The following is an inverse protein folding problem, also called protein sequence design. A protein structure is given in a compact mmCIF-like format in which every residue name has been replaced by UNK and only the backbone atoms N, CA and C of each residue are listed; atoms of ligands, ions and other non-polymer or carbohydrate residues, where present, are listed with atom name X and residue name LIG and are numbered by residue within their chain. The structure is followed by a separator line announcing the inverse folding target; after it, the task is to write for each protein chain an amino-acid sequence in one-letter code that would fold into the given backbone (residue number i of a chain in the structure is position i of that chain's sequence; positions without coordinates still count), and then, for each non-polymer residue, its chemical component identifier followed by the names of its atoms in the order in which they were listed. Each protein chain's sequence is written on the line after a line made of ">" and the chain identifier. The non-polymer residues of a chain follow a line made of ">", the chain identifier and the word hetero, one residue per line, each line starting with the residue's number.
data_IF_196201278242
#
_entry.id   IF_196201278242
#
_cell.length_a   1.000
_cell.length_b   1.000
_cell.length_c   1.000
_cell.angle_alpha   90.00
_cell.angle_beta   90.00
_cell.angle_gamma   90.00
#
_symmetry.space_group_name_H-M   'P 1'
#
loop_
_entity.id
_entity.type
_entity.pdbx_description
1 polymer ?
#
# COMPACT_ATOMS: atom_id res chain seq x y z
N UNK A 1 81.98 34.66 0.06
CA UNK A 1 80.71 35.96 0.09
C UNK A 1 79.50 35.79 0.98
N UNK A 2 79.30 36.32 1.79
CA UNK A 2 78.53 36.35 2.91
C UNK A 2 77.06 37.36 1.94
N UNK A 3 76.15 36.97 2.33
CA UNK A 3 74.97 37.39 2.24
C UNK A 3 73.83 36.66 2.60
N UNK A 4 73.29 36.87 4.21
CA UNK A 4 72.20 36.56 5.24
C UNK A 4 71.14 37.74 4.71
N UNK A 5 69.91 37.44 4.89
CA UNK A 5 69.03 37.90 5.97
C UNK A 5 67.59 37.14 5.05
N UNK A 6 66.41 36.11 6.29
CA UNK A 6 65.60 36.51 6.86
C UNK A 6 64.62 37.33 6.56
N UNK A 7 63.40 36.82 6.64
CA UNK A 7 62.04 36.98 7.01
C UNK A 7 61.43 35.68 7.33
N UNK A 8 61.64 35.06 8.08
CA UNK A 8 59.67 34.52 8.59
C UNK A 8 58.79 35.57 9.20
N UNK A 9 57.88 35.08 8.45
CA UNK A 9 55.92 35.32 8.85
C UNK A 9 55.67 34.62 9.14
N UNK A 10 55.70 33.77 10.07
CA UNK A 10 54.87 32.85 10.76
C UNK A 10 53.53 33.60 11.53
N UNK A 11 52.65 33.62 10.66
CA UNK A 11 51.16 34.23 11.33
C UNK A 11 50.56 33.31 11.37
N UNK A 12 50.39 32.30 12.17
CA UNK A 12 49.87 31.75 13.15
C UNK A 12 48.12 32.42 12.69
N UNK A 13 47.48 32.17 12.52
CA UNK A 13 45.82 32.16 12.69
C UNK A 13 45.22 31.03 12.98
N UNK A 14 45.18 30.76 14.27
CA UNK A 14 44.25 30.50 15.05
C UNK A 14 43.14 29.82 14.08
N UNK A 15 43.35 28.05 14.69
CA UNK A 15 42.45 27.52 14.84
C UNK A 15 41.13 28.09 15.32
N UNK A 16 39.93 28.12 14.38
CA UNK A 16 38.84 28.67 14.90
C UNK A 16 37.79 26.86 14.20
N UNK A 17 38.20 26.11 15.05
CA UNK A 17 37.03 24.82 14.93
C UNK A 17 36.24 25.39 14.81
N UNK A 18 35.91 25.27 13.52
CA UNK A 18 34.53 25.17 12.32
C UNK A 18 33.63 23.77 12.97
N UNK A 19 33.21 23.45 13.67
CA UNK A 19 32.60 22.15 13.68
C UNK A 19 31.93 22.16 12.75
N UNK A 20 31.97 21.81 11.38
CA UNK A 20 31.08 21.45 10.66
C UNK A 20 30.30 20.39 11.10
N UNK A 21 28.90 20.70 11.76
CA UNK A 21 28.08 19.72 11.32
C UNK A 21 27.62 18.86 10.29
N UNK A 22 28.05 18.66 9.41
CA UNK A 22 27.42 17.73 8.42
C UNK A 22 26.53 17.24 8.34
N UNK A 23 25.44 17.85 7.56
CA UNK A 23 24.15 17.73 7.59
C UNK A 23 24.14 16.12 6.61
N UNK A 24 24.15 15.58 6.39
CA UNK A 24 24.69 14.02 5.41
C UNK A 24 23.32 14.28 4.64
N UNK A 25 22.99 15.34 3.96
CA UNK A 25 21.70 15.20 2.92
C UNK A 25 22.31 16.00 1.78
N UNK A 26 23.50 15.52 1.22
CA UNK A 26 23.85 16.39 -0.24
C UNK A 26 23.26 15.96 -1.43
N UNK A 27 22.29 15.94 -2.13
CA UNK A 27 22.24 15.64 -3.52
C UNK A 27 23.39 15.73 -4.30
N UNK A 28 23.31 15.05 -5.61
CA UNK A 28 24.70 15.22 -6.25
C UNK A 28 24.85 16.49 -7.11
N UNK A 29 25.50 17.05 -7.78
CA UNK A 29 26.21 18.42 -8.01
C UNK A 29 24.90 18.41 -9.26
N UNK A 30 24.44 19.64 -9.57
CA UNK A 30 23.80 19.32 -10.99
C UNK A 30 24.25 19.53 -11.55
N UNK A 31 25.08 20.13 -12.00
CA UNK A 31 27.08 20.53 -12.98
C UNK A 31 25.91 21.48 -13.74
N UNK A 32 25.96 20.97 -15.22
CA UNK A 32 24.99 21.82 -16.21
C UNK A 32 23.26 21.82 -16.33
N UNK A 33 22.99 23.47 -15.41
CA UNK A 33 21.65 22.95 -15.25
C UNK A 33 20.67 23.60 -16.64
N UNK A 34 19.07 23.50 -16.62
CA UNK A 34 18.36 23.74 -17.42
C UNK A 34 18.25 24.72 -17.81
N UNK A 35 19.16 26.08 -17.30
CA UNK A 35 19.18 27.50 -18.49
C UNK A 35 20.48 27.95 -18.81
N UNK A 36 20.87 26.63 -19.58
CA UNK A 36 21.90 26.76 -19.98
C UNK A 36 21.65 26.50 -21.11
N UNK A 37 22.19 26.87 -22.15
CA UNK A 37 22.25 27.10 -23.82
C UNK A 37 22.74 25.44 -24.01
N UNK A 38 23.96 25.12 -23.19
CA UNK A 38 24.20 23.74 -23.63
C UNK A 38 23.66 22.63 -23.12
N UNK A 39 22.66 22.87 -22.09
CA UNK A 39 21.89 22.12 -20.92
C UNK A 39 21.95 20.60 -22.43
N UNK A 40 21.32 20.51 -23.56
CA UNK A 40 21.23 19.83 -24.67
C UNK A 40 22.26 18.47 -24.37
N UNK A 41 23.14 19.11 -24.14
CA UNK A 41 24.43 18.22 -24.37
C UNK A 41 24.39 17.21 -23.48
N UNK A 42 24.60 17.83 -22.35
CA UNK A 42 23.61 16.98 -21.00
C UNK A 42 22.83 15.82 -21.32
N UNK A 43 21.57 16.25 -21.92
CA UNK A 43 20.40 15.46 -22.15
C UNK A 43 21.04 14.32 -23.01
N UNK A 44 21.71 14.59 -23.76
CA UNK A 44 22.44 13.95 -24.88
C UNK A 44 23.14 12.77 -24.39
N UNK A 45 23.98 13.34 -23.73
CA UNK A 45 25.18 11.90 -22.69
C UNK A 45 24.17 11.20 -22.06
N UNK A 46 23.21 12.02 -21.54
CA UNK A 46 22.31 10.51 -20.16
C UNK A 46 21.45 9.74 -20.96
N UNK A 47 20.98 10.39 -22.78
CA UNK A 47 20.44 9.51 -23.62
C UNK A 47 21.44 8.18 -24.02
N UNK A 48 22.93 8.86 -24.48
CA UNK A 48 23.39 7.55 -24.82
C UNK A 48 23.75 6.91 -23.40
N UNK A 49 24.30 7.16 -22.70
CA UNK A 49 24.55 6.58 -21.20
C UNK A 49 23.60 5.19 -20.95
N UNK A 50 21.94 5.95 -20.84
CA UNK A 50 21.05 5.28 -20.70
C UNK A 50 20.90 4.15 -21.61
N UNK A 51 21.06 4.17 -23.36
CA UNK A 51 20.90 3.24 -24.46
C UNK A 51 22.00 2.08 -24.05
N UNK A 52 23.18 2.40 -23.12
CA UNK A 52 23.94 1.49 -23.25
C UNK A 52 24.30 1.03 -21.99
N UNK A 53 23.44 1.18 -20.69
CA UNK A 53 22.67 0.73 -20.00
C UNK A 53 22.50 -0.84 -20.07
N UNK A 54 22.21 -1.67 -19.82
CA UNK A 54 22.38 -3.02 -19.66
C UNK A 54 21.71 -3.56 -18.42
N UNK A 55 20.45 -4.71 -19.11
CA UNK A 55 19.54 -4.98 -17.46
C UNK A 55 18.75 -3.71 -16.57
N UNK A 56 17.15 -4.39 -16.86
CA UNK A 56 16.32 -3.93 -16.25
C UNK A 56 16.79 -2.97 -14.65
N UNK A 57 17.50 -4.10 -13.96
CA UNK A 57 17.82 -3.60 -12.68
C UNK A 57 18.84 -2.39 -12.69
N UNK A 58 20.45 -2.50 -13.63
CA UNK A 58 20.69 -1.34 -13.64
C UNK A 58 19.95 -0.10 -14.10
N UNK A 59 19.44 -0.03 -15.40
CA UNK A 59 18.47 0.88 -16.02
C UNK A 59 17.28 1.16 -14.87
N UNK A 60 17.09 0.41 -13.60
CA UNK A 60 16.21 1.18 -12.85
C UNK A 60 17.35 2.08 -12.02
N UNK A 61 18.31 1.63 -11.44
CA UNK A 61 19.58 2.60 -10.53
C UNK A 61 19.63 3.70 -10.94
N UNK A 62 19.84 3.55 -12.55
CA UNK A 62 20.23 4.93 -13.67
C UNK A 62 18.88 6.07 -13.46
N UNK A 63 18.12 5.32 -13.88
CA UNK A 63 16.95 6.36 -13.67
C UNK A 63 16.56 6.92 -11.95
N UNK A 64 17.25 6.01 -11.21
CA UNK A 64 16.77 6.56 -9.43
C UNK A 64 17.87 7.84 -9.54
N UNK A 65 19.36 7.55 -10.44
CA UNK A 65 20.57 8.50 -10.52
C UNK A 65 20.03 9.66 -11.14
N UNK A 66 19.13 9.63 -12.12
CA UNK A 66 18.92 11.13 -12.62
C UNK A 66 17.89 11.48 -12.53
N UNK A 67 16.96 10.63 -11.67
CA UNK A 67 16.23 11.80 -10.38
C UNK A 67 16.81 12.69 -9.40
N UNK A 68 17.75 11.80 -8.99
CA UNK A 68 18.71 12.81 -8.05
C UNK A 68 19.43 14.16 -8.52
N UNK A 69 20.18 13.99 -9.88
CA UNK A 69 20.01 15.03 -10.82
C UNK A 69 18.92 15.82 -11.10
N UNK A 70 17.66 15.43 -11.20
CA UNK A 70 16.71 16.60 -11.81
C UNK A 70 16.41 17.49 -10.50
N UNK A 71 16.02 16.74 -9.15
CA UNK A 71 16.05 17.20 -7.98
C UNK A 71 17.15 18.38 -7.73
N UNK A 72 18.75 18.01 -7.24
CA UNK A 72 19.37 19.35 -7.51
C UNK A 72 19.23 20.04 -8.59
N UNK A 73 18.71 20.03 -9.91
CA UNK A 73 18.39 20.90 -10.39
C UNK A 73 17.22 21.69 -10.37
N UNK A 74 16.37 20.94 -9.97
CA UNK A 74 15.04 21.76 -9.56
C UNK A 74 15.82 23.28 -8.30
N UNK A 75 15.96 22.57 -7.20
CA UNK A 75 16.95 23.58 -6.25
C UNK A 75 17.54 24.17 -6.34
N UNK A 76 18.57 24.75 -7.70
CA UNK A 76 19.05 25.52 -8.23
C UNK A 76 18.31 26.41 -8.94
N UNK A 77 17.20 25.81 -9.84
CA UNK A 77 16.48 26.86 -10.51
C UNK A 77 15.19 27.50 -9.37
N UNK A 78 14.77 27.21 -8.42
CA UNK A 78 14.12 27.54 -7.27
C UNK A 78 14.60 28.86 -6.57
N UNK A 79 16.40 28.44 -6.42
CA UNK A 79 16.84 29.16 -5.53
C UNK A 79 17.58 30.70 -6.51
N UNK A 80 16.92 30.28 -7.63
CA UNK A 80 17.52 31.85 -9.06
C UNK A 80 16.17 32.38 -9.26
N UNK A 81 15.36 31.86 -8.79
CA UNK A 81 13.50 32.37 -8.98
C UNK A 81 13.16 32.29 -10.17
N UNK A 82 13.43 30.86 -10.97
CA UNK A 82 13.19 30.61 -12.17
C UNK A 82 12.08 29.42 -11.86
N UNK A 83 10.91 29.98 -11.82
CA UNK A 83 9.60 29.04 -11.15
C UNK A 83 9.34 28.02 -12.61
N UNK A 84 9.01 29.04 -13.65
CA UNK A 84 9.09 27.76 -14.85
C UNK A 84 9.75 26.66 -15.21
N UNK A 85 10.89 26.79 -15.32
CA UNK A 85 12.26 26.51 -15.32
C UNK A 85 11.99 25.04 -14.01
N UNK A 86 12.19 25.38 -12.87
CA UNK A 86 12.07 24.51 -11.74
C UNK A 86 10.83 23.83 -11.79
N UNK A 87 9.31 24.11 -12.64
CA UNK A 87 8.13 22.98 -12.12
C UNK A 87 8.25 22.31 -13.54
N UNK A 88 9.22 22.41 -14.75
CA UNK A 88 9.12 21.34 -15.63
C UNK A 88 10.70 21.01 -15.43
N UNK A 89 11.33 21.19 -14.26
CA UNK A 89 12.41 20.29 -13.84
C UNK A 89 11.94 19.16 -12.90
N UNK A 90 10.95 19.86 -12.13
CA UNK A 90 10.32 18.61 -11.30
C UNK A 90 9.00 17.65 -11.91
N UNK A 91 9.11 18.06 -13.18
CA UNK A 91 8.02 17.38 -13.72
C UNK A 91 8.84 16.15 -14.18
N UNK A 92 10.30 16.68 -14.67
CA UNK A 92 11.12 15.38 -14.89
C UNK A 92 11.38 14.29 -14.57
N UNK A 93 11.32 15.13 -12.99
CA UNK A 93 12.03 14.08 -12.04
C UNK A 93 11.12 13.56 -11.41
N UNK A 94 9.84 13.68 -11.69
CA UNK A 94 8.82 12.58 -11.67
C UNK A 94 9.09 11.69 -12.59
N UNK A 95 8.77 11.97 -13.52
CA UNK A 95 9.35 10.96 -14.91
C UNK A 95 10.14 10.13 -14.60
N UNK A 96 11.36 10.36 -13.92
CA UNK A 96 12.39 9.19 -14.25
C UNK A 96 12.01 8.52 -13.05
N UNK A 97 11.38 9.04 -12.17
CA UNK A 97 10.67 8.02 -10.89
C UNK A 97 10.09 6.86 -11.32
N UNK A 98 9.08 7.38 -12.40
CA UNK A 98 8.31 6.31 -13.26
C UNK A 98 9.20 5.28 -14.21
N UNK A 99 9.95 5.79 -14.79
CA UNK A 99 10.72 4.71 -15.52
C UNK A 99 11.44 4.10 -14.46
N UNK A 100 12.36 4.49 -13.19
CA UNK A 100 13.11 3.53 -12.74
C UNK A 100 11.62 2.54 -12.00
N UNK A 101 10.78 3.17 -11.45
CA UNK A 101 9.34 2.08 -10.65
C UNK A 101 8.71 1.00 -12.15
N UNK A 102 9.35 1.31 -13.60
CA UNK A 102 8.54 0.31 -14.41
C UNK A 102 9.43 -0.40 -14.71
N UNK A 103 10.60 -0.45 -14.13
CA UNK A 103 12.06 -1.01 -14.28
C UNK A 103 11.90 -2.47 -13.33
N UNK A 104 11.25 -2.02 -11.98
CA UNK A 104 11.35 -2.80 -10.89
C UNK A 104 10.22 -3.78 -11.06
N UNK A 105 8.82 -3.16 -11.52
CA UNK A 105 7.82 -3.93 -12.05
C UNK A 105 8.10 -4.67 -13.38
N UNK A 106 8.93 -4.25 -14.27
CA UNK A 106 9.51 -5.28 -14.90
C UNK A 106 10.10 -6.86 -14.49
N UNK A 107 10.82 -5.98 -13.49
CA UNK A 107 11.98 -7.48 -12.78
C UNK A 107 11.03 -8.06 -12.26
N UNK A 108 10.07 -8.21 -11.41
CA UNK A 108 8.77 -8.44 -10.18
C UNK A 108 7.92 -9.30 -11.41
N UNK A 109 7.50 -8.69 -12.64
CA UNK A 109 6.76 -9.38 -13.48
C UNK A 109 7.38 -10.80 -14.22
N UNK A 110 8.63 -10.95 -13.96
CA UNK A 110 9.60 -12.03 -14.62
C UNK A 110 9.76 -13.01 -13.41
N UNK A 111 9.30 -12.68 -12.38
CA UNK A 111 10.01 -13.42 -11.32
C UNK A 111 11.22 -13.27 -10.45
N UNK A 112 12.03 -12.17 -11.23
CA UNK A 112 13.07 -11.68 -10.84
C UNK A 112 13.07 -10.77 -9.31
N UNK A 113 14.21 -11.03 -8.37
CA UNK A 113 14.32 -10.90 -7.14
C UNK A 113 14.12 -9.25 -7.23
N UNK A 114 13.67 -8.62 -6.49
CA UNK A 114 13.75 -7.06 -6.39
C UNK A 114 13.60 -6.41 -5.17
N UNK A 115 14.42 -7.24 -4.41
CA UNK A 115 14.26 -6.85 -2.47
C UNK A 115 15.61 -5.45 -2.72
N UNK A 116 16.99 -5.96 -3.49
CA UNK A 116 17.70 -4.88 -3.81
C UNK A 116 17.18 -3.61 -4.06
N UNK A 117 16.42 -3.46 -5.48
CA UNK A 117 16.33 -2.32 -6.42
C UNK A 117 15.60 -1.81 -5.58
N UNK A 118 14.24 -2.24 -4.68
CA UNK A 118 13.60 -1.76 -3.98
C UNK A 118 13.54 -1.02 -2.82
N UNK A 119 14.54 -1.69 -2.21
CA UNK A 119 15.20 -1.26 -1.25
C UNK A 119 16.06 0.15 -1.90
N UNK A 120 16.94 -0.06 -2.73
CA UNK A 120 17.73 1.02 -3.35
C UNK A 120 16.78 2.59 -3.62
N UNK A 121 15.31 2.30 -3.89
CA UNK A 121 14.55 2.55 -4.54
C UNK A 121 13.87 3.55 -3.67
N UNK A 122 13.38 3.10 -2.33
CA UNK A 122 12.89 3.62 -1.36
C UNK A 122 13.80 4.12 -0.29
N UNK A 123 15.18 3.96 -0.07
CA UNK A 123 16.13 4.92 0.32
C UNK A 123 16.16 6.06 -0.49
N UNK A 124 16.90 5.57 -2.00
CA UNK A 124 17.11 7.10 -2.42
C UNK A 124 15.84 8.18 -2.54
N UNK A 125 14.22 8.09 -2.61
CA UNK A 125 13.17 8.63 -3.05
C UNK A 125 12.54 8.95 -1.52
N UNK A 126 12.94 8.32 -0.34
CA UNK A 126 12.84 8.76 0.93
C UNK A 126 13.38 9.93 1.12
N UNK A 127 14.80 10.20 0.86
CA UNK A 127 15.94 11.19 0.98
C UNK A 127 15.11 11.93 0.13
N UNK A 128 14.93 11.83 -1.08
CA UNK A 128 14.37 13.05 -1.78
C UNK A 128 12.30 13.80 -1.35
N UNK A 129 12.03 12.92 -1.03
CA UNK A 129 10.55 13.54 0.10
C UNK A 129 11.33 14.30 1.03
N UNK A 130 12.33 14.11 2.39
CA UNK A 130 12.78 14.65 2.83
C UNK A 130 13.18 16.47 2.33
N UNK A 131 13.26 16.24 1.18
CA UNK A 131 14.70 17.48 0.61
C UNK A 131 13.20 18.36 -0.17
N UNK A 132 12.22 17.99 -0.83
CA UNK A 132 10.81 18.34 -1.06
C UNK A 132 10.12 18.67 -0.30
N UNK A 133 10.32 18.57 1.12
CA UNK A 133 9.23 18.85 2.48
C UNK A 133 10.02 20.15 2.69
N UNK A 134 11.44 20.25 3.02
CA UNK A 134 12.28 21.29 2.85
C UNK A 134 11.90 22.58 2.18
N UNK A 135 11.79 22.14 0.87
CA UNK A 135 11.79 23.25 -0.01
C UNK A 135 10.18 24.04 -0.50
N UNK A 136 9.25 22.99 0.08
CA UNK A 136 7.96 23.46 0.25
C UNK A 136 7.34 24.26 1.26
N UNK A 137 8.55 24.52 2.60
CA UNK A 137 8.38 25.41 3.48
C UNK A 137 8.98 26.74 2.97
N UNK A 138 9.85 26.73 2.29
CA UNK A 138 10.46 27.98 1.65
C UNK A 138 9.58 28.23 -0.15
N UNK A 139 8.90 27.50 -0.53
CA UNK A 139 8.47 27.37 -1.76
C UNK A 139 7.69 28.82 -1.85
N UNK A 140 7.84 29.85 -2.95
CA UNK A 140 6.85 30.61 -3.31
C UNK A 140 5.17 30.17 -4.02
N UNK A 141 4.51 30.93 -3.49
CA UNK A 141 2.93 30.33 -3.78
C UNK A 141 2.54 29.39 -4.88
N UNK A 142 3.38 30.06 -6.14
CA UNK A 142 3.07 29.63 -7.10
C UNK A 142 4.10 27.87 -7.84
N UNK A 143 4.73 28.07 -6.95
CA UNK A 143 5.48 26.07 -6.74
C UNK A 143 5.33 25.45 -5.49
N UNK A 144 4.47 25.68 -4.90
CA UNK A 144 3.92 25.09 -3.84
C UNK A 144 3.02 23.38 -4.40
N UNK A 145 2.25 24.09 -4.83
CA UNK A 145 1.33 22.96 -5.89
C UNK A 145 2.30 21.85 -6.40
N UNK A 146 3.18 22.46 -7.36
CA UNK A 146 4.17 21.39 -8.06
C UNK A 146 4.86 20.30 -7.25
N UNK A 147 5.77 21.13 -6.31
CA UNK A 147 6.12 20.46 -4.97
C UNK A 147 5.08 18.77 -3.92
N UNK A 148 4.10 19.43 -3.85
CA UNK A 148 2.82 18.59 -3.26
C UNK A 148 2.70 17.63 -4.23
N UNK A 149 2.28 17.75 -5.17
CA UNK A 149 2.49 16.44 -6.07
C UNK A 149 3.75 16.02 -6.52
N UNK A 150 5.25 16.63 -6.50
CA UNK A 150 5.95 15.77 -6.85
C UNK A 150 6.56 14.40 -5.19
N UNK A 151 5.89 14.83 -4.01
CA UNK A 151 6.08 14.68 -2.79
C UNK A 151 5.00 13.39 -2.89
N UNK A 152 3.74 13.52 -3.56
CA UNK A 152 2.46 13.01 -3.36
C UNK A 152 2.94 11.44 -4.11
N UNK A 153 3.60 11.84 -5.54
CA UNK A 153 3.72 11.02 -6.55
C UNK A 153 5.44 9.97 -6.51
N UNK A 154 5.96 10.77 -5.52
CA UNK A 154 7.36 9.98 -4.78
C UNK A 154 6.90 9.15 -3.89
N UNK A 155 5.84 9.39 -3.16
CA UNK A 155 5.15 8.30 -1.70
C UNK A 155 4.48 6.99 -2.23
N UNK A 156 4.01 7.39 -3.62
CA UNK A 156 3.17 6.42 -4.47
C UNK A 156 3.76 5.90 -5.17
N UNK A 157 5.32 5.78 -5.46
CA UNK A 157 6.23 5.37 -5.97
C UNK A 157 7.17 4.34 -4.81
N UNK A 158 6.88 5.12 -3.56
CA UNK A 158 7.90 4.06 -2.46
C UNK A 158 6.64 3.11 -2.40
N UNK A 159 5.54 3.25 -1.99
CA UNK A 159 4.25 2.47 -1.40
C UNK A 159 4.29 1.17 -2.93
N UNK A 160 4.43 1.28 -4.32
CA UNK A 160 4.32 0.80 -5.05
C UNK A 160 5.32 -0.32 -5.12
N UNK A 161 6.76 0.09 -4.55
CA UNK A 161 7.83 -1.32 -4.63
C UNK A 161 7.78 -2.11 -2.83
N UNK A 162 6.60 -1.92 -1.93
CA UNK A 162 6.22 -2.36 -0.63
C UNK A 162 6.29 -1.10 0.56
N UNK A 163 7.45 -0.22 0.30
CA UNK A 163 7.52 1.03 1.62
C UNK A 163 8.30 0.41 2.72
N UNK A 164 8.92 -1.00 2.26
CA UNK A 164 9.29 -1.57 3.53
C UNK A 164 9.99 -0.49 4.54
N UNK A 165 11.44 0.14 4.74
CA UNK A 165 11.95 1.22 4.92
C UNK A 165 11.42 2.19 5.47
N UNK A 166 10.49 3.06 4.62
CA UNK A 166 9.22 4.07 5.31
C UNK A 166 8.34 3.37 6.08
N UNK A 167 7.80 2.55 5.65
CA UNK A 167 7.14 2.11 7.25
C UNK A 167 7.78 1.79 8.52
N UNK A 168 8.96 1.18 8.36
CA UNK A 168 10.22 0.89 9.25
C UNK A 168 10.43 1.93 10.20
N UNK A 169 10.35 3.07 9.48
CA UNK A 169 10.97 4.56 10.25
C UNK A 169 9.23 5.47 10.77
N UNK A 170 8.37 5.10 9.84
CA UNK A 170 7.30 5.42 10.55
C UNK A 170 6.71 4.97 11.75
N UNK A 171 6.79 3.92 11.72
CA UNK A 171 6.31 2.30 13.23
C UNK A 171 7.77 3.34 14.38
N UNK A 172 8.68 3.40 14.13
CA UNK A 172 9.83 3.68 14.93
C UNK A 172 9.23 5.42 15.87
N UNK A 173 8.89 6.34 14.03
CA UNK A 173 8.49 7.81 14.55
C UNK A 173 7.30 7.72 15.57
N UNK A 174 6.37 6.62 15.31
CA UNK A 174 5.47 6.41 16.25
C UNK A 174 5.33 5.86 17.30
N UNK A 175 6.86 5.35 17.84
CA UNK A 175 7.04 5.38 19.31
C UNK A 175 6.97 3.33 19.28
N UNK A 176 6.57 2.66 18.07
CA UNK A 176 6.58 1.34 17.93
C UNK A 176 8.03 1.18 17.59
N UNK A 177 8.20 -0.44 17.68
CA UNK A 177 9.29 -1.14 17.34
C UNK A 177 9.45 -2.14 16.24
N UNK A 178 10.56 -2.20 15.37
CA UNK A 178 10.20 -3.21 14.41
C UNK A 178 11.04 -4.51 14.89
N UNK A 179 9.89 -5.24 14.59
CA UNK A 179 10.03 -6.63 15.23
C UNK A 179 9.33 -7.46 13.82
N UNK A 180 8.85 -9.15 14.38
CA UNK A 180 9.46 -9.96 12.96
C UNK A 180 7.68 -11.07 13.61
N UNK A 181 6.65 -10.96 12.41
CA UNK A 181 5.71 -11.95 12.82
C UNK A 181 5.51 -12.92 11.78
N UNK A 182 4.69 -13.89 11.90
CA UNK A 182 3.85 -15.16 11.15
C UNK A 182 3.33 -14.34 10.70
N UNK A 183 3.07 -13.71 9.38
CA UNK A 183 2.00 -13.74 8.57
C UNK A 183 1.90 -14.46 7.16
N UNK A 184 0.25 -14.27 6.69
CA UNK A 184 0.34 -15.04 5.37
C UNK A 184 1.23 -14.69 4.39
N UNK A 185 1.29 -15.62 3.31
CA UNK A 185 2.25 -15.52 2.09
C UNK A 185 2.04 -14.42 1.24
N UNK A 186 1.04 -14.05 1.40
CA UNK A 186 0.52 -12.90 0.30
C UNK A 186 0.82 -11.40 0.76
N UNK A 187 0.60 -11.30 2.61
CA UNK A 187 1.39 -9.78 3.32
C UNK A 187 2.53 -9.66 3.16
N UNK A 188 2.98 -8.74 2.73
CA UNK A 188 4.04 -7.59 2.91
C UNK A 188 4.64 -7.43 4.44
N UNK A 189 5.85 -6.67 4.40
CA UNK A 189 6.86 -6.31 5.70
C UNK A 189 5.62 -4.85 5.99
N UNK A 190 5.47 -4.65 7.22
CA UNK A 190 4.55 -3.57 7.85
C UNK A 190 3.28 -3.42 7.40
N UNK A 191 2.13 -4.63 7.49
CA UNK A 191 0.94 -4.53 7.22
C UNK A 191 0.09 -3.34 8.35
N UNK A 192 -0.63 -2.92 8.06
CA UNK A 192 -2.10 -2.29 8.85
C UNK A 192 -2.15 -3.18 9.80
N UNK A 193 -1.68 -3.60 11.55
CA UNK A 193 -1.77 -4.20 12.41
C UNK A 193 -3.32 -4.03 13.17
N UNK A 194 -3.85 -3.01 12.83
CA UNK A 194 -5.10 -2.31 13.16
C UNK A 194 -6.21 -3.35 12.57
N UNK A 195 -5.93 -3.38 11.25
CA UNK A 195 -7.09 -4.35 10.54
C UNK A 195 -6.90 -6.08 11.58
N UNK A 196 -7.74 -6.15 11.68
CA UNK A 196 -8.61 -7.38 12.19
C UNK A 196 -8.57 -8.64 11.63
N UNK A 197 -6.93 -9.55 11.82
CA UNK A 197 -6.97 -10.83 11.17
C UNK A 197 -5.36 -10.21 10.01
N UNK A 198 -4.74 -9.65 10.47
CA UNK A 198 -3.57 -8.86 9.95
C UNK A 198 -2.67 -10.34 9.47
N UNK A 199 -2.60 -10.81 10.35
CA UNK A 199 -1.72 -11.88 10.18
C UNK A 199 -2.17 -13.29 10.70
N UNK A 200 -3.92 -13.45 10.36
CA UNK A 200 -4.63 -14.60 10.55
C UNK A 200 -4.35 -15.76 9.55
N UNK A 201 -3.51 -16.52 9.31
CA UNK A 201 -3.14 -17.85 8.87
C UNK A 201 -2.58 -18.58 9.13
N UNK A 202 -2.80 -19.88 8.50
CA UNK A 202 -2.63 -21.30 9.60
C UNK A 202 -0.90 -21.40 8.94
N UNK A 203 -0.14 -22.11 10.03
CA UNK A 203 1.42 -22.07 9.75
C UNK A 203 2.11 -22.35 8.74
N UNK A 204 1.64 -23.55 7.51
CA UNK A 204 1.80 -23.53 6.66
C UNK A 204 1.01 -23.10 5.07
N UNK A 205 0.63 -21.93 5.33
CA UNK A 205 0.65 -20.91 4.35
C UNK A 205 1.17 -19.48 4.97
N UNK A 206 1.83 -19.53 5.84
CA UNK A 206 2.72 -18.46 6.52
C UNK A 206 4.04 -18.39 6.22
N UNK A 207 4.64 -16.80 6.47
CA UNK A 207 6.21 -16.73 6.45
C UNK A 207 6.07 -15.57 7.42
N UNK A 208 7.50 -15.58 7.82
CA UNK A 208 7.78 -14.42 8.54
C UNK A 208 7.73 -13.06 7.45
N UNK A 209 7.73 -12.26 8.40
CA UNK A 209 7.86 -10.26 7.55
C UNK A 209 8.07 -9.83 9.04
N UNK A 210 8.56 -8.54 8.46
CA UNK A 210 8.52 -7.34 9.64
C UNK A 210 7.20 -6.96 10.08
N UNK A 211 7.31 -6.90 10.73
CA UNK A 211 5.67 -5.88 11.81
C UNK A 211 6.50 -4.45 12.08
N UNK A 212 5.18 -3.97 13.07
CA UNK A 212 5.87 -2.63 13.94
C UNK A 212 5.00 -3.38 15.14
N UNK A 213 5.50 -3.48 16.19
CA UNK A 213 5.14 -3.64 17.77
C UNK A 213 4.76 -2.30 18.19
N UNK A 214 3.54 -2.28 18.34
CA UNK A 214 3.21 -0.35 19.53
C UNK A 214 2.82 -1.05 20.57
N UNK A 215 3.02 -2.40 21.32
CA UNK A 215 3.05 -2.80 22.06
C UNK A 215 1.17 -3.22 22.56
N UNK A 216 1.17 -3.36 23.71
CA UNK A 216 -0.13 -4.16 23.92
C UNK A 216 -1.79 -3.09 23.75
N UNK A 217 -1.80 -1.61 23.82
CA UNK A 217 -3.14 -1.04 23.90
C UNK A 217 -3.42 -0.40 22.10
N UNK A 218 -2.31 -0.60 21.37
CA UNK A 218 -2.19 0.33 19.72
C UNK A 218 -1.67 -0.41 19.18
N UNK A 219 -2.21 -0.73 17.81
CA UNK A 219 -1.76 -1.09 16.30
C UNK A 219 -1.42 0.09 15.49
N UNK A 220 -0.63 -0.68 14.63
CA UNK A 220 0.15 -0.15 13.80
C UNK A 220 -0.70 0.00 12.74
N UNK A 221 -0.90 0.91 11.88
CA UNK A 221 -2.26 1.77 11.02
C UNK A 221 -1.90 1.29 9.57
N UNK A 222 -0.66 0.88 9.63
CA UNK A 222 0.20 1.65 8.15
C UNK A 222 1.22 2.48 8.22
N UNK A 223 1.28 3.31 8.88
CA UNK A 223 1.59 5.02 8.96
C UNK A 223 2.07 5.37 10.30
N UNK A 224 1.40 4.63 11.36
CA UNK A 224 1.76 5.19 12.96
C UNK A 224 1.30 4.21 13.68
N UNK A 225 1.78 4.07 14.94
CA UNK A 225 1.09 3.50 16.13
C UNK A 225 -0.10 4.11 16.79
N UNK A 226 -1.37 3.94 16.59
CA UNK A 226 -2.71 3.97 17.00
C UNK A 226 -2.70 4.12 17.88
N UNK A 227 -3.83 4.72 19.07
CA UNK A 227 -5.14 3.13 20.06
C UNK A 227 -5.92 2.91 19.05
N UNK A 228 -5.89 1.07 19.51
CA UNK A 228 -6.75 0.39 18.86
C UNK A 228 -8.57 1.00 18.81
N UNK A 229 -9.02 1.60 19.93
CA UNK A 229 -10.20 2.10 19.85
C UNK A 229 -10.17 3.10 19.05
N UNK A 230 -9.82 4.20 18.78
CA UNK A 230 -8.92 5.31 18.12
C UNK A 230 -9.37 4.18 16.55
N UNK A 231 -8.06 3.27 16.44
CA UNK A 231 -8.40 3.09 15.21
C UNK A 231 -10.06 2.56 14.58
N UNK A 232 -10.37 1.51 15.57
CA UNK A 232 -11.83 1.15 15.40
C UNK A 232 -13.19 2.40 15.24
N UNK A 233 -12.82 3.52 16.23
CA UNK A 233 -13.54 4.90 15.75
C UNK A 233 -13.23 5.60 14.44
N UNK A 234 -12.21 5.56 13.78
CA UNK A 234 -12.15 6.21 12.58
C UNK A 234 -12.50 5.09 11.49
N UNK A 235 -12.45 3.61 11.71
CA UNK A 235 -13.26 2.90 10.88
C UNK A 235 -14.59 2.96 11.08
N UNK A 236 -15.53 3.75 12.25
CA UNK A 236 -16.73 4.00 12.76
C UNK A 236 -17.43 5.11 11.57
N UNK A 237 -16.24 5.70 11.53
CA UNK A 237 -16.16 7.32 11.36
C UNK A 237 -16.32 7.52 9.73
N UNK A 238 -15.65 6.59 8.79
CA UNK A 238 -15.51 6.13 7.38
C UNK A 238 -17.03 5.38 6.79
N UNK A 239 -17.41 4.25 7.79
CA UNK A 239 -18.78 4.21 8.08
C UNK A 239 -19.62 4.51 8.84
N UNK A 240 -19.28 6.17 8.91
CA UNK A 240 -20.30 7.07 9.37
C UNK A 240 -21.82 7.08 8.95
N UNK A 241 -21.41 7.42 7.72
CA UNK A 241 -22.17 7.19 6.77
C UNK A 241 -23.30 6.16 5.75
N UNK A 242 -22.66 4.92 5.79
CA UNK A 242 -23.15 3.61 5.70
C UNK A 242 -24.32 3.47 6.10
N UNK A 243 -25.41 3.02 4.93
CA UNK A 243 -26.38 2.38 5.56
C UNK A 243 -26.25 0.88 6.30
N UNK A 244 -27.10 0.35 6.99
CA UNK A 244 -26.87 -1.10 7.76
C UNK A 244 -28.27 -2.09 7.44
N UNK A 245 -27.60 -2.81 6.78
CA UNK A 245 -28.41 -4.15 6.82
C UNK A 245 -28.75 -5.03 7.34
N UNK A 246 -29.90 -5.26 7.86
CA UNK A 246 -30.20 -5.84 9.85
C UNK A 246 -31.19 -7.05 9.02
N UNK A 247 -30.67 -8.41 8.89
CA UNK A 247 -31.89 -9.47 9.54
C UNK A 247 -32.47 -10.02 10.68
N UNK A 248 -33.47 -10.32 11.01
CA UNK A 248 -33.84 -10.63 12.50
C UNK A 248 -33.76 -12.17 12.01
N UNK A 249 -34.64 -12.60 11.02
CA UNK A 249 -35.09 -13.70 10.78
C UNK A 249 -33.62 -14.72 10.64
N UNK A 250 -32.72 -13.82 9.76
CA UNK A 250 -31.42 -15.08 9.66
C UNK A 250 -30.55 -14.71 10.66
N UNK A 251 -30.11 -13.67 11.62
CA UNK A 251 -30.07 -13.56 12.69
C UNK A 251 -28.23 -12.71 12.79
N UNK A 252 -28.51 -11.64 11.26
CA UNK A 252 -27.36 -11.34 11.57
C UNK A 252 -27.25 -9.43 10.79
N UNK A 253 -26.40 -8.61 11.31
CA UNK A 253 -26.25 -7.03 10.65
C UNK A 253 -25.16 -7.07 10.28
N UNK A 254 -24.96 -5.92 8.92
CA UNK A 254 -23.53 -5.83 8.42
C UNK A 254 -24.16 -4.31 7.80
N UNK A 255 -22.50 -3.56 7.87
CA UNK A 255 -23.02 -2.00 7.16
C UNK A 255 -22.58 -2.45 5.47
N UNK A 256 -22.83 -1.04 4.83
CA UNK A 256 -22.64 -1.38 3.52
C UNK A 256 -23.03 0.76 2.78
N UNK A 257 -21.83 0.50 2.00
CA UNK A 257 -22.10 2.25 1.07
C UNK A 257 -23.38 2.50 0.49
N UNK A 258 -23.90 3.66 0.97
CA UNK A 258 -25.49 3.86 0.55
C UNK A 258 -25.50 4.19 -0.65
N UNK A 259 -25.01 4.21 -1.78
CA UNK A 259 -25.29 3.95 -3.24
C UNK A 259 -25.29 2.57 -3.63
N UNK A 260 -24.77 1.04 -2.57
CA UNK A 260 -25.04 0.09 -3.09
C UNK A 260 -26.20 -0.52 -3.44
N UNK A 261 -26.51 -1.09 -4.17
CA UNK A 261 -28.47 -2.15 -4.32
C UNK A 261 -27.85 -3.49 -3.80
N UNK A 262 -29.06 -3.85 -3.21
CA UNK A 262 -28.93 -5.04 -2.38
C UNK A 262 -30.14 -6.12 -3.37
N UNK A 263 -30.45 -7.26 -3.19
CA UNK A 263 -30.91 -8.02 -3.48
C UNK A 263 -30.93 -9.55 -2.54
N UNK A 264 -31.79 -9.56 -2.02
CA UNK A 264 -32.71 -10.53 -0.67
C UNK A 264 -33.19 -11.93 -1.46
N UNK A 265 -33.05 -12.93 -1.51
CA UNK A 265 -33.91 -13.98 -2.01
C UNK A 265 -33.69 -15.15 -1.40
N UNK A 266 -35.12 -15.63 -0.83
CA UNK A 266 -34.59 -17.29 -0.46
C UNK A 266 -34.35 -18.20 -1.62
N UNK A 267 -33.47 -19.21 -1.21
CA UNK A 267 -32.60 -20.16 -2.03
C UNK A 267 -33.03 -21.61 -1.31
N UNK A 268 -33.29 -22.63 -1.84
CA UNK A 268 -33.24 -24.20 -1.78
C UNK A 268 -31.94 -23.99 -0.61
N UNK A 269 -32.75 -24.74 0.83
CA UNK A 269 -31.98 -24.77 1.83
C UNK A 269 -31.52 -23.51 2.58
N UNK A 270 -31.99 -22.03 2.70
CA UNK A 270 -31.25 -21.00 3.48
C UNK A 270 -31.93 -19.43 2.38
N UNK A 271 -30.84 -18.72 2.53
CA UNK A 271 -30.94 -17.26 1.75
C UNK A 271 -29.65 -16.96 1.33
N UNK A 272 -29.95 -15.55 0.29
CA UNK A 272 -28.98 -15.36 0.08
C UNK A 272 -28.92 -13.62 -0.31
N UNK A 273 -28.02 -13.34 0.24
CA UNK A 273 -28.23 -11.66 0.33
C UNK A 273 -27.18 -11.22 -0.64
N UNK A 274 -26.94 -10.41 -1.80
CA UNK A 274 -26.04 -10.00 -2.46
C UNK A 274 -26.52 -8.32 -2.70
N UNK A 275 -25.15 -7.64 -1.90
CA UNK A 275 -25.05 -5.99 -1.99
C UNK A 275 -23.93 -5.87 -3.20
N UNK A 276 -24.69 -5.52 -4.10
CA UNK A 276 -23.53 -4.58 -5.31
C UNK A 276 -22.96 -2.91 -4.75
N UNK A 277 -21.78 -3.15 -5.01
CA UNK A 277 -20.98 -2.20 -4.56
C UNK A 277 -20.69 -1.40 -6.19
N UNK A 278 -20.94 0.01 -5.58
CA UNK A 278 -20.77 1.11 -7.24
C UNK A 278 -18.99 0.77 -7.60
N UNK A 279 -18.54 1.07 -8.40
CA UNK A 279 -17.14 1.33 -8.76
C UNK A 279 -17.19 2.59 -9.09
N UNK A 280 -16.48 3.15 -8.33
CA UNK A 280 -16.32 4.78 -8.50
C UNK A 280 -14.75 4.70 -9.51
N UNK A 281 -13.83 4.31 -9.57
CA UNK A 281 -13.10 4.45 -11.05
C UNK A 281 -13.59 3.35 -12.33
N UNK A 282 -14.45 4.35 -13.34
CA UNK A 282 -14.47 3.09 -14.40
C UNK A 282 -13.80 3.17 -15.56
N UNK A 283 -12.30 3.47 -15.22
CA UNK A 283 -11.13 3.40 -16.49
C UNK A 283 -10.45 2.56 -15.91
N UNK A 284 -10.90 1.73 -15.43
CA UNK A 284 -10.02 0.24 -15.31
C UNK A 284 -10.82 -1.11 -15.75
N UNK A 285 -10.07 -2.05 -15.58
CA UNK A 285 -10.85 -3.25 -16.35
C UNK A 285 -11.58 -4.18 -15.51
N UNK A 286 -12.32 -3.32 -13.77
CA UNK A 286 -12.71 -3.62 -12.89
C UNK A 286 -14.57 -3.51 -13.74
N UNK A 287 -15.39 -4.93 -13.41
CA UNK A 287 -16.70 -4.95 -13.97
C UNK A 287 -17.51 -5.18 -12.89
N UNK A 288 -17.34 -5.67 -11.82
CA UNK A 288 -18.18 -5.59 -10.84
C UNK A 288 -17.61 -5.94 -9.07
N UNK A 289 -18.16 -5.29 -8.43
CA UNK A 289 -17.88 -5.30 -7.07
C UNK A 289 -19.27 -5.83 -6.10
N UNK A 290 -19.37 -7.20 -5.75
CA UNK A 290 -19.88 -7.38 -4.99
C UNK A 290 -19.48 -8.58 -3.70
N UNK A 291 -20.38 -8.16 -2.19
CA UNK A 291 -20.69 -8.96 -1.12
C UNK A 291 -21.66 -10.16 -1.77
N UNK A 292 -21.75 -11.38 -1.43
CA UNK A 292 -22.55 -12.35 -1.14
C UNK A 292 -22.39 -12.71 0.12
N UNK A 293 -23.45 -13.08 0.51
CA UNK A 293 -23.89 -13.69 2.06
C UNK A 293 -24.91 -14.62 1.96
N UNK A 294 -24.42 -15.51 1.85
CA UNK A 294 -25.14 -17.02 1.83
C UNK A 294 -25.42 -18.09 3.19
N UNK A 295 -26.93 -17.77 3.81
CA UNK A 295 -27.28 -18.22 4.92
C UNK A 295 -27.54 -19.33 4.56
N UNK A 296 -27.08 -20.80 5.06
CA UNK A 296 -27.40 -21.96 4.74
C UNK A 296 -27.87 -23.39 6.32
N UNK A 297 -29.03 -23.81 6.21
CA UNK A 297 -28.65 -25.06 7.15
C UNK A 297 -28.65 -25.67 6.72
N UNK A 298 -28.67 -26.67 5.60
CA UNK A 298 -28.26 -27.90 4.80
C UNK A 298 -27.37 -27.20 3.49
N UNK A 299 -26.67 -28.05 3.00
CA UNK A 299 -26.23 -28.43 2.10
C UNK A 299 -26.70 -29.96 1.48
N UNK A 300 -26.18 -29.89 -0.37
CA UNK A 300 -26.50 -30.99 -0.81
C UNK A 300 -25.12 -31.13 -1.51
N UNK A 301 -24.73 -32.77 -0.95
CA UNK A 301 -23.62 -33.49 -1.22
C UNK A 301 -23.75 -34.89 -1.73
N UNK A 302 -23.51 -34.86 -2.82
CA UNK A 302 -23.20 -36.41 -4.06
C UNK A 302 -24.94 -37.15 -3.60
N UNK A 303 -25.84 -36.10 -4.02
CA UNK A 303 -27.22 -36.99 -3.68
C UNK A 303 -27.89 -36.76 -2.42
N UNK A 304 -27.72 -36.74 -1.79
CA UNK A 304 -27.56 -36.25 0.19
C UNK A 304 -27.83 -35.03 0.70
N UNK A 305 -28.84 -34.72 1.45
CA UNK A 305 -28.97 -33.39 2.19
C UNK A 305 -28.24 -33.52 3.34
N UNK A 306 -26.83 -33.24 3.50
CA UNK A 306 -26.61 -32.63 5.15
C UNK A 306 -26.22 -31.57 5.59
N UNK A 307 -25.89 -31.09 7.08
CA UNK A 307 -25.93 -30.04 7.95
C UNK A 307 -24.72 -29.36 7.07
N UNK A 308 -25.62 -28.09 6.79
CA UNK A 308 -24.45 -27.19 6.22
C UNK A 308 -23.43 -26.79 7.03
N UNK A 309 -21.78 -26.89 6.75
CA UNK A 309 -21.09 -26.53 7.53
C UNK A 309 -20.04 -25.74 6.73
N UNK A 310 -18.36 -25.24 7.66
CA UNK A 310 -17.70 -24.13 6.97
C UNK A 310 -16.35 -25.21 6.43
N UNK A 311 -16.66 -26.26 6.14
CA UNK A 311 -16.32 -27.00 4.97
C UNK A 311 -16.08 -27.20 3.55
N UNK A 312 -17.88 -26.42 3.16
CA UNK A 312 -17.56 -26.22 1.67
C UNK A 312 -16.27 -25.45 1.16
N UNK A 313 -15.65 -24.63 1.93
CA UNK A 313 -14.60 -23.76 1.14
C UNK A 313 -13.81 -25.06 0.62
N UNK A 314 -13.55 -26.24 1.20
CA UNK A 314 -12.32 -26.93 0.84
C UNK A 314 -12.78 -28.20 -0.60
N UNK A 315 -14.13 -27.84 -1.15
CA UNK A 315 -14.10 -27.96 -2.67
C UNK A 315 -13.34 -27.20 -3.15
N UNK A 316 -13.00 -26.74 -2.95
CA UNK A 316 -11.97 -25.79 -4.34
C UNK A 316 -10.55 -26.20 -4.00
N UNK A 317 -10.38 -27.03 -3.32
CA UNK A 317 -8.51 -27.22 -2.77
C UNK A 317 -7.97 -26.33 -2.62
N UNK A 318 -9.01 -25.32 -2.06
CA UNK A 318 -7.84 -23.74 -1.91
C UNK A 318 -7.46 -23.93 -0.46
N UNK A 319 -6.12 -23.74 -0.05
CA UNK A 319 -5.58 -23.20 1.44
C UNK A 319 -6.59 -22.43 2.25
N UNK A 320 -7.39 -22.61 3.55
CA UNK A 320 -7.82 -22.38 4.39
C UNK A 320 -7.27 -22.04 5.68
N UNK A 321 -7.81 -20.69 6.26
CA UNK A 321 -7.12 -20.07 7.68
C UNK A 321 -8.31 -19.94 8.32
N UNK A 322 -7.79 -19.41 9.62
CA UNK A 322 -8.91 -18.99 10.39
C UNK A 322 -8.38 -17.38 10.95
N UNK A 323 -9.54 -16.26 11.00
CA UNK A 323 -9.71 -14.83 11.06
C UNK A 323 -10.69 -15.33 12.17
N UNK A 324 -10.51 -13.88 13.14
CA UNK A 324 -11.12 -13.50 14.27
C UNK A 324 -11.63 -12.09 13.82
N UNK A 325 -12.94 -12.05 13.41
CA UNK A 325 -13.69 -11.04 12.91
C UNK A 325 -14.74 -10.19 13.98
N UNK A 326 -14.60 -9.12 15.14
CA UNK A 326 -15.07 -8.95 16.05
C UNK A 326 -15.93 -10.26 16.94
N UNK A 327 -15.02 -10.96 16.98
CA UNK A 327 -15.14 -12.05 18.38
C UNK A 327 -15.81 -13.03 17.42
N UNK A 328 -15.99 -13.04 16.15
CA UNK A 328 -16.47 -14.00 15.68
C UNK A 328 -15.08 -14.63 14.32
N UNK A 329 -14.83 -15.84 15.02
CA UNK A 329 -14.31 -17.18 14.69
C UNK A 329 -14.97 -17.21 13.03
N UNK A 330 -13.97 -16.87 12.02
CA UNK A 330 -14.32 -16.89 10.17
C UNK A 330 -13.25 -18.30 10.00
N UNK A 331 -13.45 -19.20 9.41
CA UNK A 331 -12.34 -19.59 7.84
C UNK A 331 -12.77 -19.17 6.71
N UNK A 332 -11.61 -18.53 6.33
CA UNK A 332 -11.22 -17.48 5.05
C UNK A 332 -10.51 -18.64 4.34
N UNK A 333 -10.76 -18.48 3.19
CA UNK A 333 -10.26 -19.05 1.73
C UNK A 333 -10.15 -18.18 0.50
N UNK A 334 -9.33 -18.34 -0.49
CA UNK A 334 -9.89 -17.88 -1.65
C UNK A 334 -10.27 -19.00 -2.34
N UNK A 335 -11.26 -18.70 -2.77
CA UNK A 335 -12.23 -18.90 -4.11
C UNK A 335 -12.12 -18.38 -5.70
N UNK A 336 -11.50 -17.84 -5.56
CA UNK A 336 -11.37 -17.18 -7.30
C UNK A 336 -11.31 -18.15 -8.44
N UNK A 337 -10.93 -19.04 -8.14
CA UNK A 337 -11.09 -20.45 -9.51
C UNK A 337 -12.80 -20.55 -9.84
N UNK A 338 -13.36 -20.50 -8.48
CA UNK A 338 -15.05 -20.98 -8.62
C UNK A 338 -15.38 -19.38 -9.56
N UNK A 339 -15.54 -18.55 -9.81
CA UNK A 339 -15.65 -17.16 -10.59
C UNK A 339 -14.99 -16.68 -11.25
N UNK A 340 -14.33 -17.42 -11.92
CA UNK A 340 -13.20 -17.17 -13.65
C UNK A 340 -14.44 -18.02 -14.70
N UNK A 341 -14.57 -17.12 -15.91
CA UNK A 341 -15.43 -17.72 -16.81
C UNK A 341 -14.49 -17.40 -17.99
N UNK A 342 -14.68 -17.56 -19.68
CA UNK A 342 -14.05 -17.97 -20.28
C UNK A 342 -13.36 -16.56 -20.91
N UNK A 343 -14.02 -14.95 -20.14
CA UNK A 343 -13.78 -13.88 -20.67
C UNK A 343 -13.61 -13.02 -19.33
N UNK A 344 -13.76 -13.29 -17.90
CA UNK A 344 -13.83 -12.46 -17.09
C UNK A 344 -12.66 -13.70 -15.98
N UNK A 345 -12.16 -12.38 -15.64
CA UNK A 345 -11.33 -13.11 -14.05
C UNK A 345 -11.96 -12.61 -12.35
N UNK A 346 -12.12 -13.27 -11.57
CA UNK A 346 -12.28 -13.00 -10.93
C UNK A 346 -11.29 -12.87 -9.46
N UNK A 347 -11.35 -11.94 -8.64
CA UNK A 347 -10.63 -11.98 -7.07
C UNK A 347 -11.91 -12.83 -6.38
N UNK A 348 -11.84 -13.73 -5.68
CA UNK A 348 -13.14 -13.91 -4.51
C UNK A 348 -12.22 -14.23 -3.43
N UNK A 349 -13.18 -13.87 -2.37
CA UNK A 349 -12.44 -14.41 -0.80
C UNK A 349 -13.30 -14.89 0.03
N UNK A 350 -13.61 -16.07 0.47
CA UNK A 350 -14.79 -16.52 1.34
C UNK A 350 -14.53 -16.25 2.73
N UNK A 351 -15.28 -15.83 3.44
CA UNK A 351 -15.56 -16.11 5.22
C UNK A 351 -16.73 -16.83 5.73
N UNK A 352 -16.45 -18.18 6.08
CA UNK A 352 -17.49 -18.98 6.38
C UNK A 352 -17.36 -18.82 8.09
N UNK A 353 -18.04 -18.75 9.09
CA UNK A 353 -18.79 -18.68 10.28
C UNK A 353 -20.03 -19.15 10.59
N UNK A 354 -20.33 -20.77 11.77
CA UNK A 354 -21.22 -20.88 11.99
C UNK A 354 -22.10 -19.88 13.47
N UNK A 355 -23.27 -19.99 13.65
CA UNK A 355 -24.13 -19.32 14.45
C UNK A 355 -25.43 -19.97 14.65
N UNK A 356 -25.90 -20.63 15.48
CA UNK A 356 -27.31 -20.81 15.69
C UNK A 356 -27.68 -22.09 14.89
N UNK A 357 -26.61 -23.33 14.59
CA UNK A 357 -27.26 -23.95 13.45
C UNK A 357 -27.12 -23.88 11.93
N UNK A 358 -27.08 -22.02 11.71
CA UNK A 358 -27.15 -21.86 10.31
C UNK A 358 -25.50 -21.93 10.20
N UNK A 359 -25.05 -21.62 9.11
CA UNK A 359 -23.80 -21.52 8.07
C UNK A 359 -24.21 -20.47 7.31
N UNK A 360 -23.04 -19.06 7.68
CA UNK A 360 -23.28 -18.11 7.08
C UNK A 360 -21.77 -18.21 6.28
N UNK A 361 -21.93 -17.98 4.85
CA UNK A 361 -20.56 -17.78 4.13
C UNK A 361 -20.87 -16.56 3.28
N UNK A 362 -19.84 -15.65 3.66
CA UNK A 362 -19.74 -14.42 2.99
C UNK A 362 -18.31 -14.13 1.79
N UNK A 363 -18.78 -14.42 0.82
CA UNK A 363 -17.91 -13.95 -0.53
C UNK A 363 -17.75 -12.61 -1.00
N UNK A 364 -16.51 -11.93 -0.52
CA UNK A 364 -16.17 -11.08 -1.40
C UNK A 364 -15.74 -11.12 -2.81
N UNK A 365 -16.01 -10.33 -3.83
CA UNK A 365 -15.96 -10.77 -5.32
C UNK A 365 -15.51 -9.32 -6.03
N UNK A 366 -14.59 -9.28 -6.70
CA UNK A 366 -13.97 -8.38 -7.93
C UNK A 366 -13.65 -8.92 -8.67
N UNK A 367 -14.95 -8.81 -10.09
CA UNK A 367 -15.25 -9.57 -11.56
C UNK A 367 -14.60 -7.94 -12.35
N UNK A 368 -13.49 -9.17 -13.30
CA UNK A 368 -13.02 -8.04 -14.25
C UNK A 368 -12.73 -8.81 -15.79
N UNK A 369 -12.38 -7.77 -16.99
CA UNK A 369 -12.26 -8.22 -18.09
C UNK A 369 -10.59 -8.93 -18.19
N UNK A 370 -10.32 -10.04 -18.70
CA UNK A 370 -9.15 -10.31 -18.88
C UNK A 370 -8.58 -9.97 -20.11
N UNK A 371 -9.06 -9.41 -20.91
CA UNK A 371 -8.71 -8.81 -22.90
C UNK A 371 -9.36 -7.46 -22.57
N UNK A 372 -9.08 -7.03 -22.01
CA UNK A 372 -9.62 -5.50 -21.69
C UNK A 372 -8.52 -4.70 -21.80
N UNK A 373 -8.24 -3.81 -23.25
CA UNK A 373 -7.58 -2.42 -23.18
C UNK A 373 -7.18 -1.35 -22.28
N UNK A 374 -8.28 -1.57 -20.99
CA UNK A 374 -8.58 -0.63 -20.22
C UNK A 374 -7.05 -1.09 -19.21
N UNK A 375 -6.50 0.26 -18.11
CA UNK A 375 -5.75 -0.58 -17.42
C UNK A 375 -6.22 -1.63 -15.91
N UNK A 376 -5.74 -2.26 -15.21
CA UNK A 376 -5.69 -2.78 -14.44
C UNK A 376 -6.18 -2.30 -13.00
N UNK A 377 -7.37 -2.50 -12.51
CA UNK A 377 -7.21 -1.93 -11.14
C UNK A 377 -6.52 -2.32 -10.32
N UNK A 378 -6.50 -1.64 -9.08
CA UNK A 378 -5.63 -2.24 -7.82
C UNK A 378 -6.51 -2.65 -6.48
N UNK A 379 -6.02 -4.08 -7.07
CA UNK A 379 -6.92 -5.13 -6.01
C UNK A 379 -7.04 -4.41 -4.85
N UNK A 380 -5.83 -3.78 -4.11
CA UNK A 380 -5.89 -3.87 -2.76
C UNK A 380 -6.45 -2.51 -2.14
N UNK A 381 -6.87 -1.58 -3.15
CA UNK A 381 -7.29 -0.39 -3.14
C UNK A 381 -8.77 -1.11 -3.58
N UNK A 382 -9.49 -1.49 -4.41
CA UNK A 382 -10.63 -2.23 -4.66
C UNK A 382 -11.27 -2.58 -3.21
N UNK A 383 -10.67 -3.58 -3.05
CA UNK A 383 -11.00 -4.82 -1.60
C UNK A 383 -10.98 -4.15 -0.23
N UNK A 384 -11.00 -2.64 0.25
CA UNK A 384 -10.81 -2.29 1.48
C UNK A 384 -12.36 -2.05 1.81
N UNK A 385 -13.09 -2.00 0.73
CA UNK A 385 -14.39 -1.65 1.56
C UNK A 385 -15.11 -3.05 1.76
N UNK A 386 -14.71 -4.20 1.23
CA UNK A 386 -15.13 -5.57 1.77
C UNK A 386 -14.42 -4.89 3.59
N UNK A 387 -13.24 -5.07 4.15
CA UNK A 387 -12.68 -5.11 4.64
C UNK A 387 -13.51 -4.06 6.24
N UNK A 388 -14.14 -3.01 5.41
CA UNK A 388 -14.65 -2.13 6.22
C UNK A 388 -16.11 -2.82 6.33
N UNK A 389 -16.69 -3.64 5.57
CA UNK A 389 -17.81 -3.68 5.90
C UNK A 389 -18.29 -5.31 6.70
N UNK A 390 -16.99 -6.18 6.44
CA UNK A 390 -16.63 -7.44 7.01
C UNK A 390 -17.05 -6.77 8.65
N UNK A 391 -15.54 -5.58 8.81
CA UNK A 391 -15.54 -4.93 10.39
C UNK A 391 -16.69 -4.27 11.03
N UNK A 392 -17.47 -4.74 9.88
CA UNK A 392 -19.41 -4.24 10.82
C UNK A 392 -19.85 -5.60 10.73
N UNK A 393 -19.95 -6.15 11.05
CA UNK A 393 -20.69 -7.81 10.93
C UNK A 393 -20.53 -8.26 11.94
N UNK A 394 -21.53 -8.43 12.83
CA UNK A 394 -22.33 -9.07 13.45
C UNK A 394 -23.29 -9.84 13.71
N UNK A 395 -23.06 -11.17 14.33
CA UNK A 395 -24.60 -11.74 14.90
C UNK A 395 -25.53 -11.21 15.67
N UNK A 396 -26.54 -11.55 15.38
CA UNK A 396 -27.40 -10.59 16.34
C UNK A 396 -28.32 -11.51 17.57
N UNK A 397 -28.15 -10.89 18.63
CA UNK A 397 -28.55 -11.62 19.81
C UNK A 397 -27.53 -12.49 20.30
N UNK A 398 -26.16 -12.45 20.13
CA UNK A 398 -25.16 -12.17 20.93
C UNK A 398 -24.98 -11.03 21.50
N UNK A 399 -24.75 -10.87 22.95
CA UNK A 399 -24.78 -9.63 23.87
C UNK A 399 -22.77 -10.26 24.49
N UNK A 400 -22.22 -9.67 23.97
CA UNK A 400 -21.32 -9.86 24.92
C UNK A 400 -21.62 -10.38 26.45
N UNK A 401 -20.78 -11.75 26.92
CA UNK A 401 -20.53 -11.90 28.27
C UNK A 401 -20.17 -10.85 28.98
N UNK A 402 -20.68 -9.84 29.60
CA UNK A 402 -19.90 -9.33 30.65
C UNK A 402 -19.39 -9.67 31.98
N UNK A 403 -18.55 -10.41 31.82
CA UNK A 403 -18.05 -11.15 33.09
C UNK A 403 -17.82 -10.16 34.19
N UNK A 404 -19.03 -10.12 35.40
CA UNK A 404 -19.12 -9.40 36.28
C UNK A 404 -17.93 -10.30 37.41
N UNK A 405 -16.77 -9.53 37.50
CA UNK A 405 -16.43 -9.82 38.79
C UNK A 405 -16.44 -8.85 39.70
#
# INVERSE_FOLDING_TARGET
>A
MKKILFSLVVLSFLIGGYIVLAQDNDLPSPGITPDSSFYFLKTWKETIQNFFTFGAENKAKQFLHLADVRLAEYQRMIDKGKTEIAKKTLEKYEKQLNHALQKIEELKNKGKDIRDVSQKLENTVGKHIEVLEKNLEKAPEAAKKGLENAIENSSKVIEKVGGRIRKEKLCIDSGGTASTSLCCKEVSDFPNLCLIGACGCSPENSHEIKTCDCGEEKCFNGKECVVKEAAEEAAKEETGGWKTYRNEKAGFQIKYPTNSTISDVDVNGGRNVMINIPIVNKQVNLTGKVLNIKIVTTQWNNGVEEPASCNAVAFFNSPTTSVVINGITFKKGDVSGAFGGMQGSSRAIEYCAMNNSKTFIITSQLSSVRNSSLPNYNENEESKVFDQMLSTFRFIGTEPHIKMR
#
